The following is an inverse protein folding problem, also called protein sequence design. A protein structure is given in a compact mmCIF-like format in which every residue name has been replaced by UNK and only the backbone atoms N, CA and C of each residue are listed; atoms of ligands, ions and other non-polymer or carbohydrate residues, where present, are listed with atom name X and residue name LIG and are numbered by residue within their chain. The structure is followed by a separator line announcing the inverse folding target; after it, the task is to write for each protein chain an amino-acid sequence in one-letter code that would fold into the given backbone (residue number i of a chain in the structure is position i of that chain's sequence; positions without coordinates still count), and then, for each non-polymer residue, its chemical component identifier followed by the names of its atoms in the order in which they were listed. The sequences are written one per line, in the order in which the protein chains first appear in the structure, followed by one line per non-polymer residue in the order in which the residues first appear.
data_IF_417890144875
#
_entry.id   IF_417890144875
#
_cell.length_a   1.000
_cell.length_b   1.000
_cell.length_c   1.000
_cell.angle_alpha   90.00
_cell.angle_beta   90.00
_cell.angle_gamma   90.00
#
_symmetry.space_group_name_H-M   'P 1'
#
loop_
_entity.id
_entity.type
_entity.pdbx_description
1 polymer ?
#
# COMPACT_ATOMS: atom_id res chain seq x y z
N UNK A 1 -5.84 -10.45 1.00
CA UNK A 1 -6.78 -10.40 2.23
C UNK A 1 -6.34 -10.60 3.49
N UNK A 2 -6.25 -9.98 4.38
CA UNK A 2 -5.98 -10.07 5.86
C UNK A 2 -6.64 -10.88 6.75
N UNK A 3 -6.57 -11.49 7.78
CA UNK A 3 -7.20 -13.18 8.45
C UNK A 3 -7.79 -11.95 9.29
N UNK A 4 -8.98 -12.35 9.35
CA UNK A 4 -9.64 -11.47 10.61
C UNK A 4 -8.90 -12.24 11.97
N UNK A 5 -9.00 -13.58 12.31
CA UNK A 5 -8.71 -13.97 13.83
C UNK A 5 -7.04 -12.75 13.79
N UNK A 6 -6.54 -13.20 13.17
CA UNK A 6 -5.05 -11.97 13.43
C UNK A 6 -5.64 -10.45 13.96
N UNK A 7 -6.45 -10.03 13.45
CA UNK A 7 -7.07 -8.48 13.26
C UNK A 7 -7.23 -8.57 15.06
N UNK A 8 -8.49 -9.77 15.26
CA UNK A 8 -8.38 -9.46 16.67
C UNK A 8 -7.88 -9.52 17.83
N UNK A 9 -6.87 -10.26 17.01
CA UNK A 9 -6.16 -10.79 18.03
C UNK A 9 -4.79 -9.90 18.28
N UNK A 10 -5.22 -8.88 17.21
CA UNK A 10 -4.17 -7.35 17.79
C UNK A 10 -4.71 -6.27 17.91
N UNK A 11 -6.25 -6.30 17.53
CA UNK A 11 -7.31 -5.47 18.55
C UNK A 11 -7.52 -5.49 20.23
N UNK A 12 -7.28 -7.06 20.50
CA UNK A 12 -7.39 -7.32 21.93
C UNK A 12 -6.02 -7.19 22.35
N UNK A 13 -4.92 -7.55 22.20
CA UNK A 13 -3.55 -6.68 22.53
C UNK A 13 -3.76 -5.52 22.77
N UNK A 14 -3.96 -4.40 22.14
CA UNK A 14 -4.40 -2.57 22.03
C UNK A 14 -5.31 -2.49 22.49
N UNK A 15 -6.35 -2.88 22.94
CA UNK A 15 -7.37 -2.41 23.48
C UNK A 15 -8.10 -3.32 24.22
N UNK A 16 -7.33 -3.71 25.40
CA UNK A 16 -8.05 -4.37 26.85
C UNK A 16 -9.27 -4.29 27.13
N UNK A 17 -9.64 -3.09 27.40
CA UNK A 17 -11.25 -2.61 27.69
C UNK A 17 -12.23 -2.68 26.49
N UNK A 18 -12.03 -3.19 25.43
CA UNK A 18 -12.81 -2.86 24.28
C UNK A 18 -13.85 -3.69 24.41
N UNK A 19 -15.35 -3.77 24.63
CA UNK A 19 -16.35 -5.19 24.47
C UNK A 19 -15.83 -5.96 23.11
N UNK A 20 -16.16 -7.62 23.41
CA UNK A 20 -16.05 -8.18 22.43
C UNK A 20 -17.39 -7.86 20.85
N UNK A 21 -17.93 -6.92 21.05
CA UNK A 21 -18.65 -6.59 20.25
C UNK A 21 -17.98 -5.12 19.37
N UNK A 22 -17.54 -4.51 20.01
CA UNK A 22 -16.60 -3.46 19.55
C UNK A 22 -15.49 -4.08 18.55
N UNK A 23 -15.16 -5.18 19.19
CA UNK A 23 -13.55 -5.51 18.46
C UNK A 23 -13.69 -6.39 17.36
N UNK A 24 -15.48 -7.09 17.56
CA UNK A 24 -15.37 -7.83 16.25
C UNK A 24 -15.94 -7.18 15.45
N UNK A 25 -17.27 -5.67 15.36
CA UNK A 25 -17.45 -4.78 14.29
C UNK A 25 -15.92 -3.80 14.19
N UNK A 26 -14.82 -3.70 14.73
CA UNK A 26 -13.83 -3.18 13.97
C UNK A 26 -12.99 -4.38 13.21
N UNK A 27 -12.43 -5.12 13.73
CA UNK A 27 -12.60 -6.77 12.87
C UNK A 27 -12.87 -6.60 11.23
N UNK A 28 -14.47 -6.71 11.43
CA UNK A 28 -15.24 -6.74 10.08
C UNK A 28 -14.98 -5.59 9.14
N UNK A 29 -14.56 -4.39 9.87
CA UNK A 29 -14.42 -3.49 8.93
C UNK A 29 -13.03 -3.45 8.40
N UNK A 30 -12.24 -3.60 8.93
CA UNK A 30 -10.89 -3.73 9.01
C UNK A 30 -10.19 -4.54 7.51
N UNK A 31 -11.01 -6.08 7.70
CA UNK A 31 -11.09 -7.00 6.92
C UNK A 31 -12.02 -6.63 5.38
N UNK A 32 -12.97 -5.46 5.73
CA UNK A 32 -14.07 -5.27 4.55
C UNK A 32 -13.59 -4.07 3.92
N UNK A 33 -12.08 -3.75 4.28
CA UNK A 33 -11.11 -2.84 3.22
C UNK A 33 -10.80 -3.37 2.19
N UNK A 34 -11.16 -2.59 0.98
CA UNK A 34 -10.78 -3.22 -0.02
C UNK A 34 -8.97 -2.63 -0.28
N UNK A 35 -8.39 -2.88 -1.48
CA UNK A 35 -6.68 -2.66 -1.51
C UNK A 35 -6.62 -1.47 -2.12
N UNK A 36 -6.86 -0.49 -1.47
CA UNK A 36 -6.79 1.15 -1.94
C UNK A 36 -5.28 1.52 -2.36
N UNK A 37 -4.07 0.53 -2.29
CA UNK A 37 -2.65 0.69 -2.96
C UNK A 37 -2.44 -0.52 -3.51
N UNK A 38 -1.77 -0.38 -5.02
CA UNK A 38 -1.19 -1.22 -5.89
C UNK A 38 0.01 -1.18 -5.60
N UNK A 39 0.75 -2.07 -5.96
CA UNK A 39 2.10 -2.08 -6.44
C UNK A 39 2.75 -2.30 -7.59
N UNK A 40 3.51 -0.85 -7.57
CA UNK A 40 3.91 -0.90 -9.05
C UNK A 40 5.08 -1.31 -9.69
N UNK A 41 4.57 -2.33 -10.45
CA UNK A 41 5.72 -2.96 -11.29
C UNK A 41 7.04 -1.98 -11.57
N UNK A 42 8.03 -2.76 -11.58
CA UNK A 42 9.65 -2.06 -11.91
C UNK A 42 9.15 -2.41 -13.54
N UNK A 43 8.50 -2.55 -14.54
CA UNK A 43 8.07 -2.34 -15.77
C UNK A 43 8.04 -0.55 -15.95
N UNK A 44 8.87 -0.28 -17.31
CA UNK A 44 9.41 0.60 -17.76
C UNK A 44 8.12 2.02 -17.81
N UNK A 45 7.18 1.45 -18.06
CA UNK A 45 6.02 2.58 -18.14
C UNK A 45 5.17 2.95 -17.04
N UNK A 46 5.74 2.65 -15.78
CA UNK A 46 5.01 3.09 -14.54
C UNK A 46 5.87 3.64 -13.26
N UNK A 47 7.28 3.91 -13.99
CA UNK A 47 8.03 4.26 -12.70
C UNK A 47 9.00 5.38 -13.67
N UNK A 48 9.42 5.48 -14.78
CA UNK A 48 9.87 6.40 -15.54
C UNK A 48 11.08 6.92 -15.54
N UNK A 49 11.73 6.47 -14.15
CA UNK A 49 13.14 6.69 -13.85
C UNK A 49 14.14 6.07 -15.22
N UNK A 50 13.77 5.74 -16.24
CA UNK A 50 14.59 5.54 -17.72
C UNK A 50 14.07 6.43 -18.86
N UNK A 51 13.19 7.55 -18.04
CA UNK A 51 12.54 8.22 -19.76
C UNK A 51 13.79 8.93 -20.05
N UNK A 52 14.58 9.61 -19.39
CA UNK A 52 16.16 10.49 -19.79
C UNK A 52 17.68 9.42 -19.57
N UNK A 53 18.29 9.57 -20.25
CA UNK A 53 19.83 9.03 -20.45
C UNK A 53 20.65 9.77 -18.91
N UNK A 54 19.70 11.25 -18.67
CA UNK A 54 20.46 11.69 -17.30
C UNK A 54 19.35 11.43 -16.22
N UNK A 55 18.87 10.35 -16.21
CA UNK A 55 17.82 9.94 -14.94
C UNK A 55 18.66 9.56 -13.76
N UNK A 56 19.77 9.09 -13.53
CA UNK A 56 20.96 8.51 -13.40
C UNK A 56 21.38 9.22 -12.00
N UNK A 57 21.73 10.26 -13.00
CA UNK A 57 22.45 11.56 -12.36
C UNK A 57 21.26 12.23 -11.35
N UNK A 58 20.09 12.11 -11.62
CA UNK A 58 19.03 13.18 -11.43
C UNK A 58 17.92 12.61 -10.00
N UNK A 59 18.04 10.92 -10.49
CA UNK A 59 17.02 10.53 -9.78
C UNK A 59 17.37 9.26 -8.78
N UNK A 60 17.16 10.06 -7.22
CA UNK A 60 17.69 9.10 -6.14
C UNK A 60 17.19 7.51 -6.38
N UNK A 61 16.17 7.37 -7.10
CA UNK A 61 15.56 5.83 -6.92
C UNK A 61 16.50 5.30 -8.09
N UNK A 62 17.04 5.53 -9.27
CA UNK A 62 17.51 5.25 -10.60
C UNK A 62 19.04 4.76 -9.62
N UNK A 63 20.03 5.99 -8.97
CA UNK A 63 20.90 5.48 -7.98
C UNK A 63 21.21 4.62 -6.79
N UNK A 64 19.96 4.56 -6.28
CA UNK A 64 20.07 3.42 -5.57
C UNK A 64 19.63 2.18 -6.22
N UNK A 65 18.88 1.93 -7.55
CA UNK A 65 19.12 0.46 -7.91
C UNK A 65 20.47 0.30 -8.18
N UNK A 66 20.97 1.38 -9.39
CA UNK A 66 22.75 0.79 -9.21
C UNK A 66 23.54 0.02 -8.35
N UNK A 67 22.92 0.85 -7.24
CA UNK A 67 23.71 0.37 -5.87
C UNK A 67 23.23 -1.20 -5.41
N UNK A 68 22.50 -1.90 -5.96
CA UNK A 68 21.93 -2.83 -5.23
C UNK A 68 20.77 -2.93 -5.07
N UNK A 69 20.41 -1.56 -4.72
CA UNK A 69 19.14 -1.57 -3.43
C UNK A 69 17.58 -1.79 -4.05
N UNK A 70 16.59 -2.82 -3.33
CA UNK A 70 15.31 -3.50 -3.37
C UNK A 70 14.27 -2.25 -3.23
N UNK A 71 13.35 -2.35 -4.04
CA UNK A 71 12.11 -1.04 -3.73
C UNK A 71 11.38 -1.96 -4.12
N UNK A 72 10.04 -2.24 -3.18
CA UNK A 72 8.74 -2.26 -3.45
C UNK A 72 7.79 -0.78 -3.25
N UNK A 73 7.41 -0.21 -4.57
CA UNK A 73 6.55 0.57 -4.64
C UNK A 73 5.41 0.25 -4.80
N UNK A 74 4.53 1.27 -4.25
CA UNK A 74 3.07 1.30 -4.36
C UNK A 74 2.47 2.13 -3.98
N UNK A 75 1.46 2.61 -5.55
CA UNK A 75 0.46 3.94 -5.49
C UNK A 75 -0.98 3.45 -5.34
N UNK A 76 -0.90 4.85 -4.96
CA UNK A 76 -2.69 5.05 -4.12
C UNK A 76 -3.47 4.68 -4.93
N UNK A 77 -4.25 3.53 -5.61
CA UNK A 77 -5.44 3.16 -6.61
C UNK A 77 -6.11 4.79 -6.67
N UNK A 78 -6.24 5.26 -8.09
CA UNK A 78 -6.96 6.47 -8.60
C UNK A 78 -8.85 6.34 -8.20
N UNK A 79 -9.01 6.98 -7.19
CA UNK A 79 -10.55 6.85 -7.09
C UNK A 79 -11.27 7.85 -8.12
N UNK A 80 -11.41 6.71 -9.30
CA UNK A 80 -12.15 7.33 -10.54
C UNK A 80 -13.92 8.25 -9.77
N UNK A 81 -13.61 8.79 -9.42
CA UNK A 81 -14.82 9.94 -9.25
C UNK A 81 -15.68 9.83 -10.55
N UNK A 82 -16.55 9.04 -10.85
CA UNK A 82 -17.15 9.47 -12.04
C UNK A 82 -17.76 11.16 -12.07
N UNK A 83 -17.46 11.94 -12.56
CA UNK A 83 -17.72 13.25 -12.94
C UNK A 83 -19.35 12.97 -13.65
N UNK A 84 -20.50 13.08 -12.80
CA UNK A 84 -21.80 13.07 -12.70
C UNK A 84 -21.62 14.56 -13.58
N UNK A 85 -21.86 14.29 -15.42
CA UNK A 85 -22.46 15.27 -16.22
C UNK A 85 -23.58 15.62 -16.72
#
# INVERSE_FOLDING_TARGET
MIDREKVLAVLAKRFPGASADQMAAAANAIVGLEEEWEEVSDREDQLGYNFSPNCTDICYLAQQVERGDAFRLFRKRAVYRSAHF
#
